data_IF_412519203544
#
_entry.id   IF_412519203544
#
_cell.length_a   1.000
_cell.length_b   1.000
_cell.length_c   1.000
_cell.angle_alpha   90.00
_cell.angle_beta   90.00
_cell.angle_gamma   90.00
#
_symmetry.space_group_name_H-M   'P 1'
#
loop_
_entity.id
_entity.type
_entity.pdbx_description
1 polymer ?
#
# COMPACT_ATOMS: atom_id res chain seq x y z
N UNK A 1 7.66 3.71 15.67
CA UNK A 1 7.39 2.53 15.54
C UNK A 1 8.67 1.89 15.39
N UNK A 2 10.00 1.97 14.09
CA UNK A 2 10.70 1.09 13.87
C UNK A 2 11.57 1.16 15.36
N UNK A 3 11.95 1.80 15.92
CA UNK A 3 12.35 2.06 17.49
C UNK A 3 11.62 0.82 18.53
N UNK A 4 10.18 0.89 18.30
CA UNK A 4 9.71 0.02 19.18
C UNK A 4 9.57 -1.45 18.75
N UNK A 5 9.62 -1.29 17.86
CA UNK A 5 9.24 -2.75 17.34
C UNK A 5 10.70 -3.64 17.18
N UNK A 6 12.13 -2.69 17.24
CA UNK A 6 13.31 -3.50 17.20
C UNK A 6 13.79 -4.07 18.18
N UNK A 7 13.67 -5.68 18.37
CA UNK A 7 14.00 -6.35 19.24
C UNK A 7 15.69 -5.93 20.12
N UNK A 8 16.51 -5.42 19.69
CA UNK A 8 17.77 -5.04 19.78
C UNK A 8 17.95 -3.69 20.24
N UNK A 9 16.86 -2.59 19.74
CA UNK A 9 16.71 -1.22 20.04
C UNK A 9 18.00 -0.70 19.76
N UNK A 10 18.30 -1.48 18.52
CA UNK A 10 19.34 -1.10 17.20
C UNK A 10 18.90 0.06 16.23
N UNK A 11 17.51 0.60 16.59
CA UNK A 11 17.46 2.06 15.67
C UNK A 11 17.05 3.29 16.72
N UNK A 12 17.28 4.27 16.56
CA UNK A 12 17.14 5.56 16.63
C UNK A 12 16.46 6.54 15.73
N UNK A 13 15.53 7.19 15.98
CA UNK A 13 14.77 8.20 15.19
C UNK A 13 14.85 9.55 15.53
N UNK A 14 15.16 10.54 14.74
CA UNK A 14 15.66 11.48 14.76
C UNK A 14 14.94 12.91 13.78
N UNK A 15 14.58 14.06 14.20
CA UNK A 15 13.97 14.62 13.86
C UNK A 15 14.95 15.69 13.05
N UNK A 16 15.21 15.84 11.57
CA UNK A 16 15.81 16.38 10.89
C UNK A 16 15.17 18.07 10.36
N UNK A 17 14.85 19.21 10.92
CA UNK A 17 13.91 20.43 10.31
C UNK A 17 12.55 19.30 10.09
N UNK A 18 12.22 19.41 8.52
CA UNK A 18 10.91 18.84 8.07
C UNK A 18 10.94 17.41 7.98
N UNK A 19 12.27 16.23 8.07
CA UNK A 19 12.50 15.24 7.81
C UNK A 19 12.45 14.27 8.92
N UNK A 20 12.39 13.32 9.30
CA UNK A 20 12.89 12.19 10.22
C UNK A 20 14.49 11.62 9.52
N UNK A 21 15.22 10.93 9.92
CA UNK A 21 16.36 10.40 9.83
C UNK A 21 16.60 9.44 10.68
N UNK A 22 17.42 8.29 10.62
CA UNK A 22 17.15 7.01 11.13
C UNK A 22 19.11 6.66 11.06
N UNK A 23 19.20 6.41 12.08
CA UNK A 23 20.47 5.86 13.06
C UNK A 23 19.82 4.18 12.91
N UNK A 24 20.93 3.16 12.49
CA UNK A 24 20.83 2.44 12.89
C UNK A 24 22.41 1.93 13.23
N UNK A 25 22.76 1.31 14.32
CA UNK A 25 23.71 0.71 14.74
C UNK A 25 24.59 -0.77 14.83
N UNK A 26 25.22 -1.22 15.15
CA UNK A 26 25.62 -2.22 15.76
C UNK A 26 25.78 -3.47 16.02
N UNK A 27 24.47 -3.04 16.98
CA UNK A 27 23.36 -4.30 17.47
C UNK A 27 22.08 -4.46 16.63
N UNK A 28 22.23 -4.35 14.97
CA UNK A 28 20.73 -4.72 14.09
C UNK A 28 21.23 -6.24 14.06
N UNK A 29 19.92 -7.04 14.23
CA UNK A 29 20.22 -8.38 14.10
C UNK A 29 19.76 -8.76 12.48
N UNK A 30 19.78 -7.62 11.85
CA UNK A 30 19.53 -7.97 10.70
C UNK A 30 17.97 -8.84 9.62
N UNK A 31 16.81 -8.08 10.85
CA UNK A 31 15.73 -9.35 11.09
C UNK A 31 14.72 -8.39 9.92
N UNK A 32 14.64 -7.47 9.87
CA UNK A 32 13.82 -6.74 8.81
C UNK A 32 12.80 -6.50 9.43
N UNK A 33 12.15 -6.39 10.99
CA UNK A 33 11.27 -5.89 11.74
C UNK A 33 10.87 -4.64 11.37
N UNK A 34 11.38 -4.04 11.52
CA UNK A 34 11.39 -2.20 11.49
C UNK A 34 10.71 -1.98 10.15
N UNK A 35 11.14 -2.74 8.98
CA UNK A 35 10.91 -2.66 7.52
C UNK A 35 8.71 -3.27 7.54
N UNK A 36 8.89 -4.43 7.72
CA UNK A 36 7.70 -4.98 7.91
C UNK A 36 6.78 -4.33 8.84
N UNK A 37 7.03 -3.39 9.98
CA UNK A 37 5.76 -2.78 10.31
C UNK A 37 5.19 -1.20 10.26
N UNK A 38 6.58 -1.18 9.29
CA UNK A 38 6.99 0.59 8.70
C UNK A 38 5.62 0.76 7.88
N UNK A 39 4.91 1.21 8.67
CA UNK A 39 3.39 2.35 8.16
C UNK A 39 3.71 3.07 6.99
N UNK A 40 5.17 3.13 6.71
CA UNK A 40 5.08 4.76 5.56
C UNK A 40 5.81 4.39 4.39
N UNK A 41 6.39 2.84 4.57
CA UNK A 41 7.87 2.26 3.61
C UNK A 41 8.99 3.08 3.73
N UNK A 42 9.19 3.74 4.67
CA UNK A 42 10.63 4.65 5.04
C UNK A 42 11.80 3.68 5.13
N UNK A 43 11.88 2.39 5.53
CA UNK A 43 12.50 1.49 5.66
C UNK A 43 12.31 0.21 4.69
N UNK A 44 13.32 0.23 4.03
CA UNK A 44 12.97 -1.13 3.23
C UNK A 44 14.06 -2.34 3.89
N UNK A 45 13.79 -3.36 3.30
CA UNK A 45 14.79 -4.70 3.62
C UNK A 45 14.92 -5.98 2.75
N UNK A 46 15.16 -6.14 2.19
CA UNK A 46 15.86 -7.10 1.27
C UNK A 46 16.53 -8.42 1.95
N UNK A 47 16.11 -9.80 1.57
CA UNK A 47 16.26 -11.30 2.08
C UNK A 47 16.39 -11.78 0.92
N UNK A 48 17.85 -12.78 0.30
CA UNK A 48 17.50 -12.95 -1.12
C UNK A 48 16.89 -12.85 -1.81
N UNK A 49 17.32 -11.05 -1.63
CA UNK A 49 16.96 -10.48 -3.13
C UNK A 49 15.16 -10.11 -2.94
N UNK A 50 14.53 -11.01 -2.26
CA UNK A 50 13.47 -10.61 -2.30
C UNK A 50 12.95 -9.44 -0.79
N UNK A 51 11.80 -8.16 -1.35
CA UNK A 51 11.85 -7.03 -0.40
C UNK A 51 10.99 -7.66 0.63
N UNK A 52 11.49 -7.78 2.21
CA UNK A 52 10.43 -7.76 3.65
C UNK A 52 11.16 -8.57 4.09
N UNK A 53 11.34 -8.38 5.89
CA UNK A 53 11.47 -9.05 6.82
C UNK A 53 11.23 -10.34 7.03
N UNK A 54 10.94 -10.97 8.57
CA UNK A 54 10.70 -12.27 8.47
C UNK A 54 9.23 -12.24 8.74
N UNK A 55 8.35 -11.11 9.37
CA UNK A 55 6.81 -10.81 9.30
C UNK A 55 6.39 -10.65 7.78
N UNK A 56 6.81 -10.56 6.68
CA UNK A 56 6.48 -9.90 5.22
C UNK A 56 5.75 -11.55 4.55
N UNK A 57 6.03 -12.87 4.86
CA UNK A 57 5.87 -14.07 4.24
C UNK A 57 4.33 -14.07 5.27
N UNK A 58 4.53 -14.05 6.51
CA UNK A 58 3.28 -14.52 7.35
C UNK A 58 2.28 -13.12 6.42
N UNK A 59 2.40 -11.85 6.67
CA UNK A 59 1.72 -10.81 6.36
C UNK A 59 0.74 -11.16 5.10
N UNK A 60 1.51 -11.49 4.05
CA UNK A 60 1.58 -11.71 2.52
C UNK A 60 0.86 -13.06 2.17
N UNK A 61 1.17 -13.71 2.77
CA UNK A 61 1.11 -15.23 1.96
C UNK A 61 -0.14 -15.97 2.97
N UNK A 62 0.45 -15.89 4.11
CA UNK A 62 -0.80 -16.80 5.23
C UNK A 62 -2.11 -16.09 5.34
N UNK A 63 -1.39 -14.47 5.52
CA UNK A 63 -2.61 -14.13 5.81
C UNK A 63 -3.69 -12.92 4.80
N UNK A 64 -2.83 -12.94 3.47
CA UNK A 64 -3.15 -12.08 2.26
C UNK A 64 -3.46 -10.92 2.83
N UNK A 65 -2.70 -10.01 3.52
CA UNK A 65 -3.19 -9.12 3.78
C UNK A 65 -2.46 -7.90 2.89
N UNK A 66 -3.41 -7.01 2.45
CA UNK A 66 -3.33 -6.17 1.65
C UNK A 66 -3.87 -4.59 2.36
N UNK A 67 -2.81 -3.44 2.35
CA UNK A 67 -3.17 -2.48 2.91
C UNK A 67 -4.37 -1.50 1.85
N UNK A 68 -4.42 -1.75 0.76
CA UNK A 68 -5.81 -1.49 -0.23
C UNK A 68 -6.27 -2.02 -1.00
N UNK A 69 -7.58 -2.65 -0.77
CA UNK A 69 -8.58 -3.10 -2.04
C UNK A 69 -9.23 -2.48 -2.27
N UNK A 70 -9.34 -2.95 -4.01
CA UNK A 70 -10.26 -2.22 -5.05
C UNK A 70 -11.29 -3.05 -5.96
N UNK A 71 -12.34 -2.33 -5.86
CA UNK A 71 -13.36 -3.54 -6.38
C UNK A 71 -13.35 -3.34 -7.83
N UNK A 72 -13.08 -4.36 -8.67
CA UNK A 72 -12.62 -3.99 -10.17
C UNK A 72 -14.26 -3.88 -10.70
N UNK A 73 -15.58 -4.13 -9.73
CA UNK A 73 -17.13 -4.20 -10.08
C UNK A 73 -17.65 -2.59 -10.35
N UNK A 74 -16.86 -2.06 -8.81
CA UNK A 74 -17.82 -1.31 -8.55
C UNK A 74 -16.58 0.06 -9.05
N UNK A 75 -15.41 0.26 -9.43
CA UNK A 75 -14.46 0.93 -9.61
C UNK A 75 -14.78 1.51 -11.23
N UNK A 76 -15.16 2.67 -11.26
CA UNK A 76 -15.28 3.69 -12.72
C UNK A 76 -14.38 4.18 -13.36
N UNK A 77 -12.79 3.81 -12.58
CA UNK A 77 -11.52 4.37 -13.05
C UNK A 77 -11.64 6.06 -13.49
N UNK A 78 -12.06 6.97 -12.54
CA UNK A 78 -12.14 7.65 -12.50
C UNK A 78 -11.47 8.81 -11.81
N UNK A 79 -10.05 8.45 -11.27
CA UNK A 79 -8.33 8.64 -10.68
C UNK A 79 -8.74 9.44 -9.80
N UNK A 80 -9.71 9.82 -9.12
CA UNK A 80 -9.77 10.67 -7.63
C UNK A 80 -8.97 9.94 -6.82
N UNK A 81 -9.07 9.07 -6.57
CA UNK A 81 -7.85 8.18 -5.57
C UNK A 81 -6.53 8.46 -5.61
N UNK A 82 -6.24 8.38 -6.76
CA UNK A 82 -4.46 9.12 -7.58
C UNK A 82 -4.40 10.08 -7.34
N UNK A 83 -5.34 11.30 -7.67
CA UNK A 83 -5.15 12.30 -7.28
C UNK A 83 -5.49 12.68 -5.79
N UNK A 84 -6.07 12.26 -5.15
CA UNK A 84 -6.05 12.48 -3.65
C UNK A 84 -4.77 12.18 -2.66
N UNK A 85 -3.89 10.76 -3.46
CA UNK A 85 -3.35 10.47 -2.51
C UNK A 85 -2.14 11.22 -2.10
N UNK A 86 -1.49 11.32 -1.10
CA UNK A 86 -0.75 12.10 -0.63
C UNK A 86 0.61 11.13 -0.56
N UNK A 87 1.00 10.16 -1.26
CA UNK A 87 2.09 9.17 -0.90
C UNK A 87 1.92 9.05 -2.74
N UNK A 88 1.32 9.27 -3.71
CA UNK A 88 0.99 8.61 -4.88
C UNK A 88 1.42 7.13 -4.94
N UNK A 89 0.91 6.74 -3.99
CA UNK A 89 1.01 5.04 -3.43
C UNK A 89 -0.28 4.46 -5.01
N UNK A 90 -1.23 5.13 -5.55
CA UNK A 90 -2.06 5.02 -6.31
C UNK A 90 -1.60 5.37 -7.40
N UNK A 91 -1.58 3.85 -8.82
CA UNK A 91 -1.94 4.95 -10.36
C UNK A 91 -3.70 4.09 -10.59
N UNK A 92 -4.16 4.68 -11.42
CA UNK A 92 -5.36 4.12 -12.28
C UNK A 92 -4.33 4.31 -13.82
N UNK A 93 -4.45 3.24 -14.14
CA UNK A 93 -4.35 3.19 -15.75
C UNK A 93 -5.46 2.98 -16.70
N UNK A 94 -6.20 3.28 -17.19
CA UNK A 94 -7.51 3.68 -18.20
C UNK A 94 -6.89 4.27 -19.74
N UNK A 95 -7.76 3.01 -20.29
CA UNK A 95 -7.75 3.61 -22.11
C UNK A 95 -9.24 3.49 -22.26
N UNK A 96 -9.56 3.89 -23.08
CA UNK A 96 -11.04 4.24 -23.89
C UNK A 96 -10.96 3.53 -25.19
N UNK A 97 -12.11 2.64 -25.31
CA UNK A 97 -11.54 1.73 -26.67
C UNK A 97 -13.49 2.83 -27.47
N UNK A 98 -12.68 3.71 -28.53
CA UNK A 98 -13.40 4.40 -29.30
C UNK A 98 -14.47 3.65 -29.88
N UNK A 99 -13.79 2.25 -30.46
CA UNK A 99 -14.96 1.80 -31.31
C UNK A 99 -15.92 1.23 -30.88
N UNK A 100 -16.21 1.01 -29.08
CA UNK A 100 -17.92 1.36 -28.45
C UNK A 100 -18.27 2.21 -28.07
N UNK A 101 -17.52 3.24 -28.37
CA UNK A 101 -18.14 4.75 -27.96
C UNK A 101 -18.77 5.55 -28.91
N UNK A 102 -18.32 5.29 -30.22
CA UNK A 102 -18.55 5.58 -31.65
C UNK A 102 -18.78 4.65 -32.77
N UNK A 103 -19.59 4.87 -33.81
CA UNK A 103 -19.52 4.23 -35.16
C UNK A 103 -19.88 5.24 -35.90
N UNK A 104 -19.45 4.50 -37.22
CA UNK A 104 -20.20 5.32 -38.21
C UNK A 104 -19.59 4.99 -39.99
N UNK A 105 -19.87 5.54 -40.76
CA UNK A 105 -19.31 5.47 -42.06
C UNK A 105 -19.34 6.84 -42.67
N UNK A 106 -18.07 6.84 -43.25
CA UNK A 106 -17.47 8.34 -43.75
C UNK A 106 -16.71 7.43 -45.43
N UNK A 107 -17.53 8.47 -46.43
CA UNK A 107 -16.90 8.39 -47.83
C UNK A 107 -16.58 9.65 -48.37
N UNK A 108 -15.87 9.37 -49.57
CA UNK A 108 -15.23 11.02 -50.29
C UNK A 108 -15.65 10.29 -51.75
N UNK A 109 -16.25 10.70 -52.30
CA UNK A 109 -16.89 10.96 -53.72
C UNK A 109 -15.69 11.70 -54.94
N UNK A 110 -15.96 11.79 -56.12
CA UNK A 110 -15.13 12.73 -56.94
C UNK A 110 -15.86 13.61 -56.77
N UNK A 111 -14.86 14.70 -57.70
CA UNK A 111 -15.24 16.52 -57.74
C UNK A 111 -14.85 17.45 -56.36
N UNK A 112 -13.91 16.59 -55.69
CA UNK A 112 -13.32 17.79 -54.63
C UNK A 112 -12.60 18.69 -55.43
N UNK A 113 -12.67 19.82 -55.48
CA UNK A 113 -12.04 21.00 -55.63
C UNK A 113 -10.75 21.34 -54.67
N UNK A 114 -10.12 20.34 -53.62
CA UNK A 114 -8.79 21.02 -52.91
C UNK A 114 -9.58 22.46 -51.74
N UNK A 115 -10.21 22.72 -52.06
CA UNK A 115 -10.72 23.87 -50.84
C UNK A 115 -10.09 23.70 -49.28
N UNK A 116 -10.27 22.71 -48.73
CA UNK A 116 -9.47 22.51 -47.56
C UNK A 116 -10.37 23.13 -46.46
N UNK A 117 -11.50 23.26 -46.64
CA UNK A 117 -12.61 23.43 -45.31
C UNK A 117 -13.00 22.43 -44.69
N UNK A 118 -13.03 21.29 -45.02
CA UNK A 118 -13.48 20.03 -44.23
C UNK A 118 -12.07 19.81 -43.53
N UNK A 119 -10.76 20.01 -43.59
CA UNK A 119 -9.50 20.16 -43.06
C UNK A 119 -9.59 21.55 -41.82
N UNK A 120 -10.15 22.58 -42.41
CA UNK A 120 -10.03 23.52 -40.96
C UNK A 120 -11.18 23.75 -40.19
N UNK A 121 -12.27 23.10 -40.44
CA UNK A 121 -13.49 22.78 -39.73
C UNK A 121 -13.39 21.27 -38.99
N UNK A 122 -12.33 20.54 -39.18
CA UNK A 122 -12.62 19.27 -38.00
C UNK A 122 -12.08 19.40 -36.82
N UNK A 123 -12.82 19.44 -35.86
CA UNK A 123 -12.99 19.32 -34.42
C UNK A 123 -11.23 18.36 -34.01
N UNK A 124 -11.69 17.26 -34.67
CA UNK A 124 -10.81 16.30 -33.88
C UNK A 124 -8.98 15.95 -35.18
N UNK A 125 -9.30 17.05 -36.03
CA UNK A 125 -8.13 17.32 -36.99
C UNK A 125 -8.12 15.78 -37.50
N UNK A 126 -9.29 14.92 -38.01
CA UNK A 126 -8.91 13.30 -38.37
C UNK A 126 -8.63 13.76 -39.76
N UNK A 127 -9.54 14.67 -40.99
CA UNK A 127 -9.07 14.84 -42.25
C UNK A 127 -7.54 15.55 -42.39
N UNK A 128 -6.28 15.13 -43.29
CA UNK A 128 -5.53 15.39 -44.05
C UNK A 128 -5.65 15.50 -45.15
N UNK A 129 -4.71 16.22 -46.17
CA UNK A 129 -4.51 15.98 -47.75
C UNK A 129 -3.23 15.24 -47.91
N UNK A 130 -3.84 14.47 -48.70
CA UNK A 130 -2.71 13.27 -49.79
C UNK A 130 -3.15 13.54 -50.83
N UNK A 131 -1.85 14.02 -51.55
CA UNK A 131 -2.52 14.16 -53.09
C UNK A 131 -3.63 14.54 -53.84
N UNK A 132 -3.28 16.28 -53.21
CA UNK A 132 -4.48 17.51 -53.48
C UNK A 132 -5.71 16.59 -52.64
N UNK A 133 -6.42 15.44 -52.48
CA UNK A 133 -7.27 14.80 -51.77
C UNK A 133 -7.83 14.85 -50.46
N UNK A 134 -8.69 15.32 -49.66
CA UNK A 134 -8.97 14.50 -48.31
C UNK A 134 -8.81 13.35 -48.31
N UNK A 135 -8.27 12.41 -47.07
CA UNK A 135 -7.87 11.95 -46.67
C UNK A 135 -8.18 11.42 -44.92
N UNK A 136 -9.00 10.49 -44.86
CA UNK A 136 -9.85 10.33 -43.30
C UNK A 136 -9.07 9.19 -42.47
N UNK A 137 -8.76 10.06 -41.33
CA UNK A 137 -8.12 9.35 -40.16
C UNK A 137 -9.10 8.49 -39.07
N UNK A 138 -9.59 7.56 -39.40
CA UNK A 138 -10.56 6.94 -38.71
C UNK A 138 -10.36 6.62 -37.48
N UNK A 139 -9.41 6.34 -36.94
CA UNK A 139 -8.91 6.72 -35.24
C UNK A 139 -9.24 7.93 -34.71
N UNK A 140 -9.48 9.12 -35.27
CA UNK A 140 -10.03 10.59 -34.64
C UNK A 140 -11.13 10.95 -35.26
N UNK A 141 -12.04 9.84 -36.37
CA UNK A 141 -13.30 10.51 -36.97
C UNK A 141 -14.08 10.47 -35.72
N UNK A 142 -15.09 11.63 -35.21
CA UNK A 142 -16.34 10.96 -34.71
C UNK A 142 -17.43 11.36 -35.53
N UNK A 143 -17.67 11.25 -36.77
CA UNK A 143 -18.60 11.26 -37.26
C UNK A 143 -19.66 12.38 -36.83
N UNK A 144 -19.12 13.38 -37.21
CA UNK A 144 -20.60 14.59 -36.40
C UNK A 144 -20.75 15.42 -37.93
N UNK A 145 -20.61 15.16 -38.87
CA UNK A 145 -20.79 15.72 -40.22
C UNK A 145 -20.55 16.61 -40.93
N UNK A 146 -19.67 17.58 -39.73
CA UNK A 146 -18.88 19.15 -40.01
C UNK A 146 -18.62 18.92 -41.43
N UNK A 147 -17.99 18.30 -41.70
CA UNK A 147 -16.61 17.95 -43.18
C UNK A 147 -17.89 18.01 -44.15
N UNK A 148 -19.00 17.27 -44.14
CA UNK A 148 -20.19 16.94 -45.07
C UNK A 148 -20.68 18.50 -45.24
N UNK A 149 -20.75 19.18 -44.44
CA UNK A 149 -21.87 20.28 -44.48
C UNK A 149 -21.31 21.37 -44.74
N UNK A 150 -19.36 21.66 -44.61
CA UNK A 150 -18.60 22.73 -44.99
C UNK A 150 -18.55 22.40 -46.54
N UNK A 151 -18.21 21.15 -46.76
CA UNK A 151 -17.98 20.98 -48.66
C UNK A 151 -18.77 21.49 -49.45
N UNK A 152 -18.68 22.61 -50.43
CA UNK A 152 -19.31 22.99 -51.18
C UNK A 152 -19.53 22.39 -52.70
N UNK A 153 -18.89 21.07 -52.75
CA UNK A 153 -19.38 20.33 -53.87
C UNK A 153 -20.13 19.10 -53.56
N UNK A 154 -20.18 18.90 -51.99
CA UNK A 154 -21.17 17.79 -51.20
C UNK A 154 -21.05 16.03 -51.47
N UNK A 155 -19.03 16.15 -51.99
CA UNK A 155 -18.90 15.13 -51.98
C UNK A 155 -18.49 14.48 -51.08
N UNK A 156 -18.53 14.57 -49.62
CA UNK A 156 -18.71 13.78 -48.63
C UNK A 156 -19.70 13.37 -47.79
N UNK A 157 -19.71 12.23 -47.62
CA UNK A 157 -20.96 11.28 -47.28
C UNK A 157 -20.53 10.94 -45.78
N UNK A 158 -21.65 11.40 -44.60
CA UNK A 158 -20.97 10.89 -43.09
C UNK A 158 -22.24 9.87 -43.02
N UNK A 159 -22.33 9.18 -42.43
CA UNK A 159 -23.52 8.76 -41.59
C UNK A 159 -23.48 8.05 -40.31
N UNK A 160 -23.42 8.46 -38.99
CA UNK A 160 -23.23 8.25 -37.83
C UNK A 160 -24.11 7.57 -37.09
N UNK A 161 -23.60 5.95 -36.76
CA UNK A 161 -24.58 4.74 -35.57
C UNK A 161 -24.02 4.81 -34.73
N UNK A 162 -23.50 6.16 -34.16
CA UNK A 162 -23.27 6.09 -32.79
C UNK A 162 -24.73 5.92 -31.61
N UNK A 163 -25.84 5.72 -31.79
CA UNK A 163 -26.84 6.20 -31.24
C UNK A 163 -27.34 4.41 -31.42
N UNK A 164 -26.62 3.47 -32.36
CA UNK A 164 -26.98 2.24 -31.92
C UNK A 164 -25.91 1.20 -31.12
N UNK A 165 -25.15 1.55 -30.74
CA UNK A 165 -24.27 1.20 -29.59
C UNK A 165 -24.00 1.44 -28.48
N UNK A 166 -25.53 1.72 -27.42
CA UNK A 166 -25.77 2.34 -26.39
C UNK A 166 -25.07 1.40 -25.33
N UNK A 167 -25.10 0.05 -25.28
CA UNK A 167 -25.17 -0.60 -24.33
C UNK A 167 -23.78 -0.85 -24.49
N UNK A 168 -23.03 -0.92 -25.63
CA UNK A 168 -21.52 -1.35 -25.70
C UNK A 168 -20.81 -0.70 -25.26
N UNK A 169 -21.24 0.59 -24.96
CA UNK A 169 -20.30 1.87 -24.28
C UNK A 169 -20.09 1.62 -22.75
N UNK A 170 -20.65 0.76 -22.07
CA UNK A 170 -20.69 0.17 -20.74
C UNK A 170 -19.03 -0.76 -20.23
N UNK A 171 -18.66 -0.90 -21.20
CA UNK A 171 -17.39 -1.60 -21.63
C UNK A 171 -16.10 -0.54 -22.44
N UNK A 172 -16.98 0.51 -22.73
CA UNK A 172 -16.13 1.51 -23.34
C UNK A 172 -14.48 1.91 -22.99
N UNK A 173 -14.47 1.74 -21.21
CA UNK A 173 -13.36 2.42 -20.41
C UNK A 173 -12.70 1.29 -19.76
N UNK A 174 -11.64 0.99 -19.84
CA UNK A 174 -11.21 -0.74 -19.86
C UNK A 174 -9.80 0.07 -18.96
N UNK A 175 -9.57 -0.54 -17.72
CA UNK A 175 -8.56 -0.24 -16.98
C UNK A 175 -8.13 -0.98 -15.69
N UNK A 176 -6.49 -1.21 -15.24
CA UNK A 176 -6.75 -1.31 -13.57
C UNK A 176 -6.08 -0.08 -12.95
N UNK A 177 -6.45 -0.51 -11.76
CA UNK A 177 -5.84 0.12 -10.31
C UNK A 177 -4.65 -0.65 -9.76
N UNK A 178 -3.76 0.17 -9.89
CA UNK A 178 -2.20 -0.19 -9.17
C UNK A 178 -2.25 0.31 -8.03
N UNK A 179 -1.84 -0.43 -6.80
CA UNK A 179 -1.53 0.24 -5.43
C UNK A 179 0.16 -0.05 -5.12
N UNK A 180 1.06 0.75 -4.50
CA UNK A 180 2.45 0.51 -4.16
C UNK A 180 1.60 0.18 -2.65
N UNK A 181 2.00 -0.60 -2.48
CA UNK A 181 1.32 -1.18 -0.60
C UNK A 181 2.98 -0.65 0.46
N UNK A 182 4.21 -0.27 -0.33
CA UNK A 182 5.23 -0.37 0.52
C UNK A 182 5.05 1.63 0.61
N UNK A 183 4.59 2.32 -0.48
CA UNK A 183 4.25 3.60 -0.19
C UNK A 183 3.10 4.16 0.79
N UNK A 184 2.18 3.40 0.75
CA UNK A 184 0.95 3.49 1.38
C UNK A 184 0.61 3.66 2.86
N UNK A 185 0.35 4.52 2.99
CA UNK A 185 -0.11 5.08 4.78
C UNK A 185 -1.13 4.82 5.18
N UNK A 186 -2.13 4.13 4.61
CA UNK A 186 -2.94 3.54 4.97
C UNK A 186 -4.21 4.88 5.58
N UNK A 187 -3.80 6.11 4.87
CA UNK A 187 -4.41 6.93 5.54
C UNK A 187 -6.17 7.45 5.22
N UNK A 188 -6.78 5.89 4.36
CA UNK A 188 -8.16 6.34 3.76
C UNK A 188 -8.43 7.50 3.04
N UNK A 189 -8.02 8.33 2.95
CA UNK A 189 -8.62 9.24 2.03
C UNK A 189 -8.67 8.69 0.76
N UNK A 190 -8.40 7.51 -0.44
CA UNK A 190 -8.70 7.40 -1.56
C UNK A 190 -9.95 6.64 -1.19
N UNK A 191 -10.83 6.12 0.15
CA UNK A 191 -11.68 5.38 0.35
C UNK A 191 -12.88 6.89 0.50
N UNK A 192 -12.39 7.86 1.45
CA UNK A 192 -13.34 8.82 0.95
C UNK A 192 -13.46 9.50 0.34
N UNK A 193 -12.67 10.09 -1.01
CA UNK A 193 -12.86 10.46 -2.30
C UNK A 193 -13.88 9.36 -3.25
N UNK A 194 -14.15 8.04 -2.84
CA UNK A 194 -14.53 7.37 -3.92
C UNK A 194 -15.63 7.40 -4.24
N UNK A 195 -16.30 7.83 -4.90
CA UNK A 195 -17.95 7.99 -5.28
C UNK A 195 -18.86 6.89 -5.61
N UNK A 196 -17.85 5.69 -5.64
CA UNK A 196 -18.94 4.68 -5.50
C UNK A 196 -18.31 3.84 -4.25
N UNK A 197 -17.95 4.13 -3.61
CA UNK A 197 -16.89 2.72 -2.20
C UNK A 197 -16.70 2.11 -2.84
N UNK A 198 -15.81 2.18 -4.01
CA UNK A 198 -14.97 0.63 -4.53
C UNK A 198 -14.09 0.66 -3.81
N UNK A 199 -13.30 1.32 -2.79
CA UNK A 199 -11.43 1.48 -1.96
C UNK A 199 -12.20 1.19 -0.69
N UNK A 200 -11.46 -0.13 -0.41
CA UNK A 200 -11.57 -0.45 1.01
C UNK A 200 -9.98 -0.71 1.44
N UNK A 201 -9.51 -0.06 2.52
CA UNK A 201 -8.50 0.16 3.36
C UNK A 201 -8.22 -0.72 4.42
N UNK A 202 -7.48 -1.35 4.38
CA UNK A 202 -7.20 -2.16 5.97
C UNK A 202 -5.44 -1.79 6.27
N UNK A 203 -5.95 -1.92 7.63
CA UNK A 203 -4.88 -1.82 8.56
C UNK A 203 -4.39 -3.00 9.49
N UNK A 204 -2.55 -3.02 9.70
CA UNK A 204 -2.65 -3.92 10.49
C UNK A 204 -2.56 -3.60 12.14
N UNK A 205 -3.13 -2.66 12.41
CA UNK A 205 -3.19 -1.61 13.74
C UNK A 205 -4.47 -0.98 13.68
N UNK A 206 -5.03 -1.47 15.27
CA UNK A 206 -5.99 -0.36 15.38
C UNK A 206 -5.77 0.11 16.68
N UNK A 207 -6.62 1.19 17.16
CA UNK A 207 -6.57 1.80 18.64
C UNK A 207 -6.90 2.81 19.20
N UNK A 208 -6.91 3.95 19.66
CA UNK A 208 -7.58 4.97 20.24
C UNK A 208 -6.88 6.25 20.58
N UNK A 209 -7.26 7.53 20.17
CA UNK A 209 -6.39 8.74 20.49
C UNK A 209 -6.82 8.89 21.69
N UNK A 210 -6.29 9.76 22.73
CA UNK A 210 -7.05 10.59 23.81
C UNK A 210 -5.97 11.67 23.33
N UNK A 211 -6.98 12.85 24.27
CA UNK A 211 -6.43 14.61 23.98
C UNK A 211 -7.12 14.86 25.40
N UNK A 212 -5.79 15.29 26.12
CA UNK A 212 -5.98 16.29 27.41
C UNK A 212 -5.69 17.46 27.30
N UNK A 213 -6.96 18.55 27.45
CA UNK A 213 -7.15 19.76 27.52
C UNK A 213 -6.09 20.23 28.34
N UNK A 214 -6.08 20.18 29.31
CA UNK A 214 -5.13 20.88 30.84
C UNK A 214 -3.64 20.47 30.17
N UNK A 215 -3.07 19.65 29.50
CA UNK A 215 -1.62 19.67 28.97
C UNK A 215 -1.71 20.31 27.68
N UNK A 216 -2.52 20.46 26.67
CA UNK A 216 -2.45 21.22 25.49
C UNK A 216 -2.15 22.91 25.81
N UNK A 217 -0.87 22.81 25.15
CA UNK A 217 -0.35 24.34 25.15
C UNK A 217 -1.60 25.47 23.98
N UNK A 218 -1.84 26.25 24.48
CA UNK A 218 -2.87 27.66 23.66
C UNK A 218 -2.16 27.67 22.61
N UNK A 219 -3.08 28.26 21.55
CA UNK A 219 -2.36 27.96 20.02
C UNK A 219 -1.39 27.10 19.35
N UNK A 220 -1.28 26.31 20.05
CA UNK A 220 0.09 24.93 19.56
C UNK A 220 -0.48 24.10 18.40
N UNK A 221 -0.12 24.30 17.08
CA UNK A 221 -0.44 23.61 16.13
C UNK A 221 0.43 22.29 15.68
N UNK A 222 1.47 21.95 16.58
CA UNK A 222 2.55 20.96 16.07
C UNK A 222 1.91 19.04 15.65
N UNK A 223 0.75 18.85 16.71
CA UNK A 223 0.39 17.46 16.44
C UNK A 223 -0.41 17.90 14.94
N UNK A 224 -1.39 18.69 14.07
CA UNK A 224 -1.60 19.18 13.14
C UNK A 224 -0.58 19.20 12.10
N UNK A 225 0.54 19.68 12.37
CA UNK A 225 1.15 20.52 11.56
C UNK A 225 2.53 19.08 10.70
N UNK A 226 2.96 17.93 11.90
CA UNK A 226 3.61 16.66 12.13
C UNK A 226 2.88 15.76 11.72
N UNK A 227 1.27 15.97 11.47
CA UNK A 227 0.22 14.86 10.92
C UNK A 227 0.84 14.29 9.74
N UNK A 228 1.52 13.34 9.46
CA UNK A 228 1.77 12.97 7.77
C UNK A 228 0.22 12.82 7.18
N UNK A 229 -0.53 12.16 7.47
CA UNK A 229 -2.11 11.92 7.03
C UNK A 229 -3.42 12.80 7.33
N UNK A 230 -2.53 13.87 7.58
CA UNK A 230 -3.72 15.02 7.62
C UNK A 230 -5.21 14.60 8.48
N UNK A 231 -4.83 14.24 9.65
CA UNK A 231 -5.83 12.81 10.43
C UNK A 231 -6.26 14.39 11.51
N UNK A 232 -5.50 15.36 11.38
CA UNK A 232 -5.89 15.99 13.13
C UNK A 232 -6.59 17.44 12.76
N UNK A 233 -7.66 17.97 13.49
CA UNK A 233 -8.17 19.28 13.09
C UNK A 233 -8.09 20.03 14.07
N UNK A 234 -9.04 20.78 14.28
CA UNK A 234 -9.28 21.78 15.41
C UNK A 234 -10.87 21.96 15.42
N UNK A 235 -11.93 21.74 16.17
CA UNK A 235 -13.13 22.30 16.59
C UNK A 235 -13.21 23.57 16.44
N UNK A 236 -14.53 24.03 16.12
CA UNK A 236 -15.00 25.13 15.94
C UNK A 236 -15.88 25.33 17.00
N UNK A 237 -15.16 25.19 18.36
CA UNK A 237 -15.57 25.78 19.65
C UNK A 237 -14.54 26.21 20.48
N UNK A 238 -14.81 27.29 21.68
CA UNK A 238 -13.77 28.35 22.64
C UNK A 238 -12.17 27.83 22.91
N UNK A 239 -12.62 25.74 22.92
CA UNK A 239 -12.05 25.37 23.49
C UNK A 239 -10.72 24.67 22.46
N UNK A 240 -10.73 24.94 21.32
CA UNK A 240 -9.95 24.66 20.19
C UNK A 240 -9.62 23.09 20.30
N UNK A 241 -10.57 22.13 20.37
CA UNK A 241 -10.42 20.91 20.97
C UNK A 241 -9.59 20.12 19.89
N UNK A 242 -9.02 19.48 19.81
CA UNK A 242 -8.10 17.99 19.11
C UNK A 242 -8.54 17.68 18.34
N UNK A 243 -9.28 17.06 17.51
CA UNK A 243 -10.22 16.26 16.92
C UNK A 243 -9.47 15.50 15.91
N UNK A 244 -9.62 14.01 16.15
CA UNK A 244 -8.93 12.86 15.60
C UNK A 244 -10.21 12.28 14.57
N UNK A 245 -9.82 12.35 13.16
CA UNK A 245 -10.52 11.75 12.05
C UNK A 245 -9.77 10.17 11.57
N UNK A 246 -10.85 9.42 11.00
CA UNK A 246 -10.31 7.83 10.44
C UNK A 246 -9.40 7.70 9.50
N UNK A 247 -8.40 8.63 8.89
CA UNK A 247 -7.31 9.11 8.29
C UNK A 247 -6.31 8.60 9.22
N UNK A 248 -5.95 8.58 10.76
CA UNK A 248 -5.13 8.39 11.62
C UNK A 248 -5.09 7.05 11.66
N UNK A 249 -3.78 6.59 11.53
CA UNK A 249 -3.05 5.16 11.61
C UNK A 249 -2.11 4.83 12.45
N UNK A 250 -2.66 5.68 13.89
CA UNK A 250 -1.98 5.48 15.27
C UNK A 250 -0.39 5.35 15.18
N UNK A 251 0.07 6.10 14.27
CA UNK A 251 1.47 6.21 14.41
C UNK A 251 2.26 6.53 14.87
N UNK A 252 1.64 7.76 15.96
CA UNK A 252 2.17 7.99 17.36
C UNK A 252 3.40 9.13 17.28
N UNK A 253 2.91 9.90 15.90
CA UNK A 253 4.31 11.48 15.65
C UNK A 253 3.35 12.01 16.27
N UNK A 254 2.27 12.62 16.37
CA UNK A 254 1.85 13.51 17.32
C UNK A 254 1.81 13.57 18.66
N UNK A 255 1.88 12.33 19.32
CA UNK A 255 2.29 11.96 21.07
C UNK A 255 3.52 11.98 21.52
N UNK A 256 4.60 11.67 19.94
CA UNK A 256 5.50 11.51 20.40
C UNK A 256 6.43 13.36 20.35
N UNK A 257 5.68 13.92 19.46
CA UNK A 257 6.04 15.38 19.04
C UNK A 257 5.66 16.70 19.99
N UNK A 258 4.55 16.13 20.63
CA UNK A 258 3.71 16.70 21.37
C UNK A 258 4.01 17.62 22.67
N UNK A 259 4.85 18.96 22.60
CA UNK A 259 5.23 19.41 23.69
C UNK A 259 4.64 19.76 25.15
N UNK A 260 3.66 19.54 25.07
CA UNK A 260 2.66 19.35 26.43
C UNK A 260 2.51 17.93 26.90
N UNK A 261 2.88 16.88 26.03
CA UNK A 261 2.26 15.92 26.14
C UNK A 261 1.21 15.51 26.24
N UNK A 262 -0.11 15.98 25.60
CA UNK A 262 -1.58 16.24 25.64
C UNK A 262 -2.12 15.06 25.17
N UNK A 263 -1.53 14.51 24.47
CA UNK A 263 -2.03 13.08 22.97
C UNK A 263 -1.80 11.89 23.59
N UNK A 264 -2.28 11.02 23.65
CA UNK A 264 -1.39 9.33 23.79
C UNK A 264 -2.28 8.63 22.78
N UNK A 265 -1.52 7.62 22.09
CA UNK A 265 -2.10 6.83 21.20
C UNK A 265 -1.80 5.55 21.80
N UNK A 266 -3.21 5.10 21.47
CA UNK A 266 -3.10 3.20 22.07
C UNK A 266 -3.10 2.84 20.70
N UNK A 267 -2.52 1.72 20.68
CA UNK A 267 -2.01 0.65 19.53
C UNK A 267 -1.83 -0.44 19.66
N UNK A 268 -2.77 -1.33 19.19
CA UNK A 268 -2.60 -2.69 19.04
C UNK A 268 -2.88 -3.38 17.71
N UNK A 269 -2.47 -4.47 17.31
CA UNK A 269 -2.82 -5.75 16.07
C UNK A 269 -4.42 -5.63 16.22
N UNK A 270 -4.46 -5.79 15.51
CA UNK A 270 -6.13 -6.15 15.16
C UNK A 270 -6.15 -7.71 15.47
N UNK A 271 -7.37 -7.55 15.48
CA UNK A 271 -7.86 -9.50 16.66
C UNK A 271 -7.56 -10.28 15.31
N UNK A 272 -8.11 -9.66 13.94
CA UNK A 272 -7.97 -10.79 12.60
C UNK A 272 -6.73 -11.20 12.54
N UNK A 273 -5.52 -10.63 12.56
CA UNK A 273 -3.97 -10.39 12.46
C UNK A 273 -3.16 -10.66 13.92
N UNK A 274 -4.01 -11.18 15.12
CA UNK A 274 -3.39 -11.74 16.46
C UNK A 274 -3.95 -12.93 15.28
N UNK A 275 -2.79 -13.67 14.63
CA UNK A 275 -2.53 -14.65 14.02
C UNK A 275 -2.80 -15.95 15.08
N UNK A 276 -3.90 -17.27 14.93
CA UNK A 276 -3.75 -17.91 15.53
C UNK A 276 -2.66 -18.28 16.49
N UNK A 277 -2.08 -17.72 17.42
CA UNK A 277 -2.10 -18.62 18.89
C UNK A 277 -2.94 -18.67 19.28
N UNK A 278 -3.93 -20.09 18.91
CA UNK A 278 -4.53 -20.20 19.01
C UNK A 278 -3.50 -21.49 19.90
N UNK A 279 -3.55 -21.50 21.00
CA UNK A 279 -2.70 -22.38 21.75
C UNK A 279 -2.85 -23.46 21.48
N UNK A 280 -1.22 -24.09 20.54
CA UNK A 280 -1.77 -25.69 20.82
C UNK A 280 -1.31 -25.76 21.39
N UNK A 281 -2.22 -27.00 22.08
CA UNK A 281 -2.63 -27.94 22.80
C UNK A 281 -1.13 -27.74 24.09
N UNK A 282 -0.95 -27.05 24.57
CA UNK A 282 0.48 -27.10 26.06
C UNK A 282 0.96 -28.39 26.46
N UNK A 283 0.60 -29.71 25.68
CA UNK A 283 0.95 -30.89 25.98
C UNK A 283 1.89 -31.68 24.99
N UNK A 284 2.65 -30.83 24.11
CA UNK A 284 3.32 -31.71 23.15
C UNK A 284 4.87 -30.96 23.46
N UNK A 285 6.10 -31.58 23.60
CA UNK A 285 6.77 -31.15 24.19
C UNK A 285 8.00 -31.16 22.55
N UNK A 286 8.67 -29.97 22.62
CA UNK A 286 9.33 -29.80 21.24
C UNK A 286 11.03 -29.79 21.46
N UNK A 287 11.23 -30.76 20.78
CA UNK A 287 12.97 -30.65 20.61
C UNK A 287 13.44 -29.14 19.75
N UNK A 288 14.89 -28.54 19.88
CA UNK A 288 15.68 -27.62 19.03
C UNK A 288 16.77 -28.71 18.70
N UNK A 289 17.14 -28.72 17.34
CA UNK A 289 18.62 -29.73 17.30
C UNK A 289 19.31 -28.27 16.48
N UNK A 290 20.44 -28.37 16.81
CA UNK A 290 21.39 -27.71 16.27
C UNK A 290 22.58 -28.51 15.55
N UNK A 291 22.55 -28.30 14.22
CA UNK A 291 23.60 -29.02 13.71
C UNK A 291 25.16 -28.52 14.07
N UNK A 292 26.16 -29.60 13.69
CA UNK A 292 27.77 -29.43 13.94
C UNK A 292 28.29 -28.17 13.43
N UNK A 293 27.73 -27.86 11.98
CA UNK A 293 28.35 -26.31 11.55
C UNK A 293 28.05 -24.96 12.18
N UNK A 294 27.55 -25.18 13.15
CA UNK A 294 26.88 -24.08 14.51
C UNK A 294 28.55 -23.10 14.73
N UNK A 295 28.30 -22.24 14.21
CA UNK A 295 29.39 -21.10 14.41
C UNK A 295 29.17 -20.29 15.91
N UNK A 296 28.07 -20.75 16.84
CA UNK A 296 28.22 -20.15 18.07
C UNK A 296 27.56 -18.14 17.82
N UNK A 297 26.80 -17.74 17.02
CA UNK A 297 26.97 -16.55 16.88
C UNK A 297 25.84 -15.43 17.99
N UNK A 298 25.02 -16.88 18.63
CA UNK A 298 24.33 -15.82 19.84
C UNK A 298 22.69 -15.77 18.90
N UNK A 299 22.43 -15.50 17.87
CA UNK A 299 21.03 -15.20 17.29
C UNK A 299 19.81 -15.98 18.14
N UNK A 300 19.84 -17.26 17.85
CA UNK A 300 18.77 -18.12 18.08
C UNK A 300 18.79 -18.35 19.39
N UNK A 301 19.73 -17.62 20.42
CA UNK A 301 19.35 -17.33 21.81
C UNK A 301 18.64 -16.43 22.18
N UNK A 302 18.88 -15.21 21.51
CA UNK A 302 18.80 -13.87 21.58
C UNK A 302 17.38 -13.07 20.79
N UNK A 303 16.68 -14.29 20.39
CA UNK A 303 15.47 -13.97 19.89
C UNK A 303 14.66 -15.03 19.76
N UNK A 304 15.13 -15.50 20.54
CA UNK A 304 13.58 -16.92 21.07
C UNK A 304 12.69 -16.20 22.52
N UNK A 305 11.84 -15.74 22.21
CA UNK A 305 11.07 -14.81 22.96
C UNK A 305 11.04 -15.64 25.00
N UNK A 306 10.91 -17.24 24.55
CA UNK A 306 10.49 -18.14 25.35
C UNK A 306 11.78 -18.75 25.99
N UNK A 307 12.91 -18.37 25.69
CA UNK A 307 14.27 -18.49 26.13
C UNK A 307 14.34 -18.20 27.63
N UNK A 308 13.62 -18.35 28.77
CA UNK A 308 13.85 -17.97 30.17
C UNK A 308 15.17 -18.82 30.45
N UNK A 309 15.74 -18.37 30.98
CA UNK A 309 17.33 -18.73 31.72
C UNK A 309 18.35 -19.88 30.61
N UNK A 310 17.81 -19.85 29.13
CA UNK A 310 18.36 -20.74 28.29
C UNK A 310 17.50 -21.64 28.32
N UNK A 311 16.20 -22.02 28.93
CA UNK A 311 15.43 -23.66 28.95
C UNK A 311 14.56 -23.81 27.95
N UNK A 312 15.58 -23.12 26.44
CA UNK A 312 14.87 -23.83 25.31
C UNK A 312 15.90 -23.38 24.51
N UNK A 313 16.74 -22.65 24.41
CA UNK A 313 18.02 -22.55 23.39
C UNK A 313 18.84 -21.66 23.99
N UNK A 314 20.34 -21.53 23.99
CA UNK A 314 21.23 -21.03 24.93
C UNK A 314 22.96 -21.72 24.22
N UNK A 315 23.76 -20.95 24.31
CA UNK A 315 24.88 -20.54 23.99
C UNK A 315 26.13 -21.10 25.06
N UNK A 316 26.48 -22.56 24.92
CA UNK A 316 27.12 -23.29 25.67
C UNK A 316 28.47 -23.28 24.95
N UNK A 317 29.40 -22.85 25.50
CA UNK A 317 31.04 -23.35 24.73
C UNK A 317 30.85 -22.55 23.07
N UNK A 318 30.60 -21.81 22.94
CA UNK A 318 30.50 -20.86 21.65
C UNK A 318 29.86 -21.98 20.51
N UNK A 319 28.88 -22.47 21.19
CA UNK A 319 28.02 -23.19 20.15
C UNK A 319 26.27 -23.51 20.74
N UNK A 320 25.07 -23.08 20.16
CA UNK A 320 24.03 -22.98 20.24
C UNK A 320 23.67 -24.42 20.83
N UNK A 321 22.88 -25.06 21.68
CA UNK A 321 22.43 -25.90 22.52
C UNK A 321 20.79 -25.71 22.36
N UNK A 322 20.05 -26.55 21.64
CA UNK A 322 18.47 -26.71 21.94
C UNK A 322 18.67 -27.57 22.77
N UNK A 323 17.02 -27.60 23.64
CA UNK A 323 16.30 -28.34 24.42
C UNK A 323 15.56 -29.10 24.36
N UNK A 324 15.16 -29.94 24.66
CA UNK A 324 13.52 -29.79 24.68
C UNK A 324 12.65 -29.30 25.73
N UNK A 325 11.47 -28.69 25.03
CA UNK A 325 10.78 -27.38 26.19
C UNK A 325 9.67 -27.39 25.67
N UNK A 326 8.58 -27.55 27.00
CA UNK A 326 7.43 -27.19 26.83
C UNK A 326 7.46 -25.56 26.83
N UNK A 327 7.77 -24.45 26.99
CA UNK A 327 8.11 -23.67 26.15
C UNK A 327 8.62 -23.47 24.90
N UNK A 328 8.54 -24.22 24.00
CA UNK A 328 8.95 -23.99 23.01
C UNK A 328 7.37 -23.67 22.32
N UNK A 329 7.16 -22.78 21.78
CA UNK A 329 6.52 -22.68 20.60
C UNK A 329 6.34 -22.93 19.17
N UNK A 330 7.41 -23.49 18.69
CA UNK A 330 7.69 -23.89 17.30
C UNK A 330 7.38 -23.19 16.79
N UNK A 331 7.19 -21.42 16.45
CA UNK A 331 7.69 -20.30 16.27
C UNK A 331 8.56 -20.10 14.58
N UNK A 332 9.20 -21.16 14.74
CA UNK A 332 10.32 -21.20 13.70
C UNK A 332 12.01 -19.89 13.86
N UNK A 333 11.51 -19.16 14.53
CA UNK A 333 12.20 -17.81 14.88
C UNK A 333 13.95 -18.02 15.08
N UNK A 334 14.37 -19.18 15.61
CA UNK A 334 15.82 -19.88 15.92
C UNK A 334 16.19 -20.60 14.82
N UNK A 335 15.36 -21.01 13.45
CA UNK A 335 15.81 -21.45 12.65
C UNK A 335 15.77 -20.62 11.35
N UNK A 336 14.71 -20.05 11.05
CA UNK A 336 14.58 -18.52 10.15
C UNK A 336 15.77 -17.31 10.04
N UNK A 337 16.51 -17.24 11.66
CA UNK A 337 17.41 -16.84 11.81
C UNK A 337 18.62 -17.10 12.15
N UNK A 338 19.32 -18.52 11.73
CA UNK A 338 20.15 -19.32 11.82
C UNK A 338 21.06 -18.89 10.48
N UNK A 339 22.14 -18.07 10.65
CA UNK A 339 22.96 -18.07 9.82
C UNK A 339 23.77 -19.47 8.85
N UNK A 340 23.91 -20.53 9.04
CA UNK A 340 23.82 -21.36 8.62
C UNK A 340 23.17 -22.29 8.52
N UNK A 341 22.34 -22.12 8.34
CA UNK A 341 20.64 -23.04 8.74
C UNK A 341 20.83 -24.44 9.04
N UNK A 342 21.81 -24.39 10.19
CA UNK A 342 21.79 -25.80 11.15
C UNK A 342 20.68 -26.06 12.07
N UNK A 343 19.64 -25.24 12.42
CA UNK A 343 18.73 -25.24 13.31
C UNK A 343 17.43 -25.92 13.17
N UNK A 344 16.88 -27.24 13.45
CA UNK A 344 15.73 -27.94 13.53
C UNK A 344 15.09 -27.41 14.74
N UNK A 345 13.47 -27.51 14.55
CA UNK A 345 12.44 -27.72 15.52
C UNK A 345 11.60 -29.16 15.31
N UNK A 346 11.41 -29.69 15.97
CA UNK A 346 10.61 -31.38 15.68
C UNK A 346 9.39 -31.18 17.05
N UNK A 347 8.29 -31.76 16.67
CA UNK A 347 7.64 -32.07 17.52
C UNK A 347 8.39 -33.88 18.27
N UNK A 348 7.74 -33.99 19.70
CA UNK A 348 8.42 -35.07 20.38
C UNK A 348 6.75 -35.42 20.71
N UNK A 349 6.15 -37.10 19.91
CA UNK A 349 5.01 -37.58 20.48
C UNK A 349 5.74 -38.87 21.93
N UNK A 350 4.47 -38.31 22.63
CA UNK A 350 5.03 -39.26 23.81
C UNK A 350 4.20 -40.67 23.35
N UNK A 351 5.52 -41.53 23.68
CA UNK A 351 5.49 -42.98 23.59
C UNK A 351 4.51 -43.25 24.52
N UNK A 352 3.50 -43.98 24.59
CA UNK A 352 2.89 -44.40 25.70
C UNK A 352 3.32 -45.70 26.36
#
# INVERSE_FOLDING_TARGET
>A
MCESVCPKSAISVYRNGKDFEVEINENCAVCGTCSDFCQFGALKFYRNGKEGGVYTEILKEELGFKKVDVNPQDCILCSLCMKTCPRDAIKVIRSVDLKKLRRGEISIGEGCIECRLCVENCPTKAVKIYHGKPVIDESKCIYCEICSKVCPMDVITVRCDSCRIFEQRKEAVIGTVIVDEGSCSTCKMCTEVCPTGAIKVERIFEGEQKWSKEKCIEDCTVCRDICPNNAISYAYDPEKRVVFSDRCNFCGTCERYCPGNAIEIDRRLREDIEIEFKRAERSKKKEIRVGEICIGCGICESICPVSQNGNTIEIVNGKAVGRVSEACTACGLCVVNCPVETIEVREIKEES
#
